data_IF_794630998605
#
_entry.id   IF_794630998605
#
_cell.length_a   1.000
_cell.length_b   1.000
_cell.length_c   1.000
_cell.angle_alpha   90.00
_cell.angle_beta   90.00
_cell.angle_gamma   90.00
#
_symmetry.space_group_name_H-M   'P 1'
#
loop_
_entity.id
_entity.type
_entity.pdbx_description
1 polymer ?
#
# COMPACT_ATOMS: atom_id res chain seq x y z
N UNK A 1 7.61 -26.89 21.08
CA UNK A 1 7.37 -25.90 20.03
C UNK A 1 7.27 -24.76 20.86
N UNK A 2 7.92 -23.69 20.49
CA UNK A 2 8.22 -22.31 21.73
C UNK A 2 6.95 -21.21 21.26
N UNK A 3 6.14 -20.45 21.73
CA UNK A 3 5.83 -19.57 21.83
C UNK A 3 5.73 -18.04 22.94
N UNK A 4 5.46 -16.87 22.00
CA UNK A 4 5.96 -16.21 22.46
C UNK A 4 5.25 -14.68 21.98
N UNK A 5 5.64 -13.32 22.15
CA UNK A 5 5.63 -12.20 21.72
C UNK A 5 6.34 -11.62 20.47
N UNK A 6 5.88 -11.61 19.42
CA UNK A 6 6.79 -10.89 18.31
C UNK A 6 6.59 -9.48 18.41
N UNK A 7 7.59 -8.36 17.95
CA UNK A 7 7.55 -7.62 17.82
C UNK A 7 8.64 -6.88 16.05
N UNK A 8 8.09 -6.53 15.63
CA UNK A 8 8.38 -5.46 14.40
C UNK A 8 9.00 -4.14 14.67
N UNK A 9 10.03 -3.91 14.36
CA UNK A 9 11.09 -2.78 15.30
C UNK A 9 11.69 -2.33 14.23
N UNK A 10 11.28 -1.10 13.68
CA UNK A 10 12.28 -0.30 13.23
C UNK A 10 13.43 0.57 13.88
N UNK A 11 14.88 0.49 13.53
CA UNK A 11 15.60 1.00 13.61
C UNK A 11 16.54 2.08 13.06
N UNK A 12 17.05 3.16 13.88
CA UNK A 12 17.53 4.13 12.75
C UNK A 12 16.62 5.49 12.27
N UNK A 13 17.30 7.00 12.20
CA UNK A 13 16.99 7.38 11.98
C UNK A 13 16.69 8.01 10.14
N UNK A 14 17.51 8.19 9.46
CA UNK A 14 18.15 7.94 8.44
C UNK A 14 17.73 6.61 7.34
N UNK A 15 16.87 7.41 6.30
CA UNK A 15 16.43 6.50 5.73
C UNK A 15 17.68 5.59 4.77
N UNK A 16 17.92 4.42 3.94
CA UNK A 16 16.99 3.59 4.95
C UNK A 16 17.20 3.03 6.21
N UNK A 17 16.45 2.87 7.01
CA UNK A 17 16.20 2.85 7.85
C UNK A 17 16.53 0.64 8.08
N UNK A 18 16.78 0.67 9.69
CA UNK A 18 16.52 -1.21 10.12
C UNK A 18 15.11 -1.69 10.30
N UNK A 19 14.83 -2.39 9.66
CA UNK A 19 13.82 -3.81 10.41
C UNK A 19 13.88 -4.63 10.60
N UNK A 20 13.67 -5.12 11.87
CA UNK A 20 14.32 -6.15 12.66
C UNK A 20 12.69 -6.61 13.17
N UNK A 21 12.34 -8.61 12.83
CA UNK A 21 11.14 -8.87 13.49
C UNK A 21 11.88 -9.63 14.77
N UNK A 22 11.59 -9.19 16.10
CA UNK A 22 12.29 -9.68 17.44
C UNK A 22 10.93 -11.10 17.39
N UNK A 23 11.65 -12.14 17.54
CA UNK A 23 10.48 -13.64 18.98
C UNK A 23 11.24 -13.03 20.06
N UNK A 24 10.20 -12.53 21.09
CA UNK A 24 10.98 -12.58 22.72
C UNK A 24 9.90 -13.46 23.68
N UNK A 25 10.57 -13.94 24.90
CA UNK A 25 9.27 -14.46 25.68
C UNK A 25 8.16 -13.43 26.20
N UNK A 26 6.56 -13.84 25.96
CA UNK A 26 5.51 -12.79 26.33
C UNK A 26 5.62 -12.33 28.19
N UNK A 27 6.24 -13.02 28.91
CA UNK A 27 6.08 -12.55 30.13
C UNK A 27 7.45 -11.89 30.28
N UNK A 28 8.66 -12.10 30.08
CA UNK A 28 10.35 -11.70 30.28
C UNK A 28 10.57 -10.48 29.68
N UNK A 29 10.23 -10.28 27.92
CA UNK A 29 10.16 -9.95 27.20
C UNK A 29 12.04 -10.19 26.69
N UNK A 30 12.36 -11.68 26.95
CA UNK A 30 13.69 -11.75 26.54
C UNK A 30 13.65 -12.41 25.41
N UNK A 31 14.83 -11.85 24.66
CA UNK A 31 15.02 -11.79 23.30
C UNK A 31 15.35 -13.65 23.24
N UNK A 32 14.22 -14.40 22.31
CA UNK A 32 14.46 -15.72 21.83
C UNK A 32 15.30 -15.37 20.58
N UNK A 33 15.01 -14.77 19.80
CA UNK A 33 15.55 -14.67 18.05
C UNK A 33 15.17 -13.51 17.58
N UNK A 34 16.11 -13.12 16.72
CA UNK A 34 16.47 -11.51 15.72
C UNK A 34 16.04 -12.13 14.43
N UNK A 35 14.87 -11.98 13.70
CA UNK A 35 15.13 -11.89 12.10
C UNK A 35 15.31 -10.69 11.37
N UNK A 36 16.68 -9.97 11.15
CA UNK A 36 16.58 -8.95 10.01
C UNK A 36 16.22 -8.73 8.71
N UNK A 37 14.94 -7.90 8.50
CA UNK A 37 14.43 -7.94 7.69
C UNK A 37 14.89 -6.68 6.30
N UNK A 38 15.16 -7.09 5.23
CA UNK A 38 16.63 -6.78 4.39
C UNK A 38 16.29 -6.92 2.79
N UNK A 39 14.62 -6.47 2.76
CA UNK A 39 14.40 -6.29 1.46
C UNK A 39 14.87 -6.03 0.31
N UNK A 40 15.48 -6.69 -0.82
CA UNK A 40 16.42 -6.26 -1.61
C UNK A 40 16.29 -6.70 -3.45
N UNK A 41 16.82 -6.66 -4.13
CA UNK A 41 16.51 -6.83 -5.82
C UNK A 41 16.44 -8.42 -6.13
N UNK A 42 17.61 -8.86 -5.39
CA UNK A 42 18.32 -10.38 -4.72
C UNK A 42 17.13 -11.19 -3.96
N UNK A 43 16.47 -10.22 -2.98
CA UNK A 43 16.00 -11.05 -1.87
C UNK A 43 14.25 -10.32 -2.05
N UNK A 44 13.74 -10.25 -2.52
CA UNK A 44 12.23 -9.77 -2.05
C UNK A 44 11.77 -9.91 -0.68
N UNK A 45 11.78 -10.97 -0.68
CA UNK A 45 11.28 -11.40 0.70
C UNK A 45 11.88 -10.96 2.30
N UNK A 46 13.20 -10.35 1.80
CA UNK A 46 14.10 -10.03 2.69
C UNK A 46 14.33 -10.61 3.94
N UNK A 47 14.06 -11.70 4.07
CA UNK A 47 14.29 -12.56 5.16
C UNK A 47 12.81 -13.47 5.89
N UNK A 48 11.67 -12.45 5.32
CA UNK A 48 10.64 -13.04 5.77
C UNK A 48 9.94 -13.36 4.76
N UNK A 49 9.76 -15.03 4.63
CA UNK A 49 9.00 -16.08 3.38
C UNK A 49 7.44 -16.41 3.75
N UNK A 50 7.10 -16.07 3.13
CA UNK A 50 5.59 -16.66 3.73
C UNK A 50 5.21 -17.90 2.69
N UNK A 51 4.63 -19.17 3.12
CA UNK A 51 3.91 -20.05 3.11
C UNK A 51 3.13 -20.33 1.80
N UNK A 52 2.88 -20.90 0.88
CA UNK A 52 2.16 -21.14 -0.27
C UNK A 52 0.54 -21.35 -0.31
N UNK A 53 0.50 -22.38 0.78
CA UNK A 53 -0.63 -22.93 1.06
C UNK A 53 -1.34 -22.37 2.31
N UNK A 54 -0.82 -21.41 2.81
CA UNK A 54 -1.08 -21.21 4.17
C UNK A 54 -0.86 -19.35 4.30
N UNK A 55 -1.47 -18.04 4.19
CA UNK A 55 -1.41 -17.13 4.80
C UNK A 55 -0.90 -16.75 6.50
N UNK A 56 -0.74 -18.05 7.14
CA UNK A 56 -0.81 -17.83 8.98
C UNK A 56 0.61 -17.99 8.63
N UNK A 57 1.28 -18.83 7.99
CA UNK A 57 3.13 -19.60 8.44
C UNK A 57 4.00 -18.56 7.84
N UNK A 58 5.02 -18.32 8.33
CA UNK A 58 6.19 -18.11 7.38
C UNK A 58 7.60 -18.75 7.81
N UNK A 59 8.20 -18.52 6.95
CA UNK A 59 9.57 -19.11 7.45
C UNK A 59 10.56 -17.53 7.83
N UNK A 60 11.20 -17.17 8.81
CA UNK A 60 11.92 -16.55 9.16
C UNK A 60 13.76 -17.04 9.07
N UNK A 61 14.37 -16.15 8.79
CA UNK A 61 15.63 -16.13 8.69
C UNK A 61 16.15 -15.09 9.69
N UNK A 62 16.57 -15.86 10.92
CA UNK A 62 17.44 -15.29 12.01
C UNK A 62 18.51 -15.32 12.23
N UNK A 63 19.23 -14.72 12.65
CA UNK A 63 20.83 -14.16 12.88
C UNK A 63 21.60 -14.43 14.04
N UNK A 64 21.59 -14.87 14.50
CA UNK A 64 23.01 -15.43 15.93
C UNK A 64 23.26 -14.05 16.34
N UNK A 65 23.21 -13.75 17.27
CA UNK A 65 23.99 -12.11 17.80
C UNK A 65 25.65 -12.42 18.15
N UNK A 66 26.21 -13.77 18.48
CA UNK A 66 27.56 -13.80 18.92
C UNK A 66 27.79 -14.58 17.30
N UNK A 67 27.33 -15.30 17.08
CA UNK A 67 28.34 -16.51 15.94
C UNK A 67 27.93 -15.53 14.41
N UNK A 68 26.78 -14.86 14.35
CA UNK A 68 26.47 -14.01 13.06
C UNK A 68 26.18 -15.29 12.15
N UNK A 69 25.90 -16.60 12.33
CA UNK A 69 25.08 -17.72 11.82
C UNK A 69 23.90 -17.95 11.48
N UNK A 70 23.38 -18.06 10.18
CA UNK A 70 22.04 -17.47 9.77
C UNK A 70 21.15 -19.26 9.84
N UNK A 71 20.05 -18.88 10.81
CA UNK A 71 19.15 -20.10 10.84
C UNK A 71 17.47 -19.33 10.20
N UNK A 72 17.06 -20.57 9.79
CA UNK A 72 15.71 -20.80 9.11
C UNK A 72 14.57 -21.08 10.09
N UNK A 73 13.54 -20.19 11.05
CA UNK A 73 12.20 -21.08 11.54
C UNK A 73 11.14 -20.87 11.07
N UNK A 74 10.81 -21.46 11.25
CA UNK A 74 9.32 -21.50 10.86
C UNK A 74 8.48 -20.93 12.12
N UNK A 75 7.52 -19.82 11.30
CA UNK A 75 6.40 -19.66 12.72
C UNK A 75 4.96 -19.23 11.76
N UNK A 76 4.48 -19.05 12.70
CA UNK A 76 3.27 -19.15 12.88
C UNK A 76 2.08 -18.19 13.39
N UNK A 77 1.04 -17.94 13.48
CA UNK A 77 -0.10 -16.96 14.04
C UNK A 77 -1.42 -17.73 13.84
N UNK A 78 -1.68 -17.73 15.21
CA UNK A 78 -2.68 -18.42 15.41
C UNK A 78 -4.23 -18.03 14.80
N UNK A 79 -4.05 -16.68 14.43
CA UNK A 79 -5.15 -16.30 13.83
C UNK A 79 -4.84 -15.43 12.37
N UNK A 80 -5.57 -15.52 11.41
CA UNK A 80 -4.97 -15.00 10.06
C UNK A 80 -5.28 -13.12 9.93
N UNK A 81 -5.81 -12.77 11.06
CA UNK A 81 -5.96 -11.18 10.84
C UNK A 81 -4.25 -10.25 11.54
N UNK A 82 -3.64 -11.37 12.39
CA UNK A 82 -2.85 -11.30 13.43
C UNK A 82 -1.22 -11.20 11.98
N UNK A 83 -1.97 -12.02 10.68
CA UNK A 83 -0.68 -12.27 10.14
C UNK A 83 -1.16 -11.81 9.34
N UNK A 84 -1.95 -11.10 9.15
CA UNK A 84 -2.58 -9.64 7.92
C UNK A 84 -1.92 -8.60 8.24
N UNK A 85 -1.78 -8.28 9.13
CA UNK A 85 -1.22 -7.43 10.20
C UNK A 85 0.07 -6.93 10.24
N UNK A 86 1.00 -8.17 10.40
CA UNK A 86 2.48 -8.47 10.25
C UNK A 86 3.31 -8.12 8.78
N UNK A 87 2.42 -8.36 7.73
CA UNK A 87 2.73 -8.31 6.31
C UNK A 87 2.32 -6.92 6.76
N UNK A 88 1.10 -6.22 6.61
CA UNK A 88 1.37 -5.54 6.30
C UNK A 88 2.31 -4.37 6.94
N UNK A 89 2.30 -4.37 7.86
CA UNK A 89 3.60 -3.42 8.76
C UNK A 89 5.38 -4.00 7.93
N UNK A 90 5.30 -4.90 7.62
CA UNK A 90 6.62 -5.21 6.78
C UNK A 90 6.63 -4.06 5.14
N UNK A 91 5.83 -4.35 4.66
CA UNK A 91 5.47 -3.95 3.16
C UNK A 91 5.02 -2.30 3.83
N UNK A 92 4.22 -1.69 4.54
CA UNK A 92 4.72 -0.58 5.15
C UNK A 92 5.90 -0.10 5.39
N UNK A 93 6.91 -0.62 6.04
CA UNK A 93 7.93 -0.16 6.32
C UNK A 93 8.85 -0.30 4.52
N UNK A 94 8.84 -1.07 4.12
CA UNK A 94 9.81 -1.23 2.78
C UNK A 94 9.17 -0.50 1.80
N UNK A 95 8.03 0.30 1.78
CA UNK A 95 7.43 1.33 1.07
C UNK A 95 8.19 2.91 1.34
N UNK A 96 8.11 3.01 2.73
CA UNK A 96 8.69 4.02 3.50
C UNK A 96 10.25 3.78 2.73
N UNK A 97 10.82 3.16 2.63
CA UNK A 97 12.41 3.09 2.35
C UNK A 97 12.78 3.55 1.24
N UNK A 98 11.95 3.23 0.56
CA UNK A 98 12.02 3.65 -0.80
C UNK A 98 10.83 4.39 -1.75
N UNK A 99 10.73 5.72 -1.21
CA UNK A 99 9.45 6.46 -1.83
C UNK A 99 10.06 6.54 -3.48
N UNK A 100 8.70 6.03 -4.19
CA UNK A 100 8.50 5.81 -5.44
C UNK A 100 8.77 7.34 -5.87
N UNK A 101 9.97 7.57 -6.47
CA UNK A 101 10.45 8.51 -7.50
C UNK A 101 9.57 8.97 -8.43
N UNK A 102 8.64 9.43 -7.61
CA UNK A 102 7.95 10.76 -8.34
C UNK A 102 8.42 11.95 -9.12
N UNK A 103 9.01 12.55 -9.87
CA UNK A 103 9.40 13.41 -9.84
C UNK A 103 8.38 14.89 -10.81
N UNK A 104 8.15 15.39 -11.33
CA UNK A 104 8.95 16.82 -9.29
C UNK A 104 7.80 17.09 -9.28
N UNK A 105 8.24 18.44 -7.97
CA UNK A 105 7.29 19.55 -7.47
C UNK A 105 5.98 19.71 -6.72
N UNK A 106 5.83 19.20 -5.80
CA UNK A 106 5.01 20.80 -4.85
C UNK A 106 5.53 20.39 -3.17
N UNK A 107 6.12 21.05 -2.36
CA UNK A 107 6.30 21.00 -1.14
C UNK A 107 5.32 21.90 -0.22
N UNK A 108 4.07 20.94 0.34
CA UNK A 108 3.53 21.19 1.40
C UNK A 108 3.12 20.16 2.11
N UNK A 109 3.39 19.92 3.67
CA UNK A 109 3.60 20.90 4.47
C UNK A 109 3.54 20.11 5.81
N UNK A 110 4.52 20.08 6.57
CA UNK A 110 4.63 19.83 8.41
C UNK A 110 5.99 19.96 8.75
N UNK A 111 6.81 20.39 8.77
CA UNK A 111 8.37 20.45 9.94
C UNK A 111 8.12 21.60 10.40
N UNK A 112 7.63 21.42 11.48
CA UNK A 112 8.04 22.61 12.59
C UNK A 112 9.73 22.19 13.57
N UNK A 113 10.53 23.18 13.14
CA UNK A 113 11.69 23.06 13.88
C UNK A 113 12.83 22.14 13.78
N UNK A 114 13.55 22.41 12.88
CA UNK A 114 15.05 21.87 12.37
C UNK A 114 15.70 22.99 13.24
N UNK A 115 17.68 22.69 13.45
CA UNK A 115 18.43 23.43 13.29
C UNK A 115 19.54 22.81 13.27
N UNK A 116 20.21 22.98 11.84
CA UNK A 116 21.28 23.48 11.45
C UNK A 116 21.26 23.76 9.95
N UNK A 117 22.10 25.18 9.68
CA UNK A 117 22.27 25.37 8.48
C UNK A 117 22.61 24.64 7.17
N UNK A 118 22.49 25.40 6.14
CA UNK A 118 23.43 25.60 4.62
C UNK A 118 22.38 25.81 3.02
N UNK A 119 22.73 26.46 2.45
CA UNK A 119 22.67 27.74 1.90
C UNK A 119 21.44 28.13 1.38
N UNK A 120 21.19 29.82 1.02
CA UNK A 120 20.08 29.87 0.13
C UNK A 120 20.39 30.07 -1.14
N UNK A 121 19.12 29.03 -1.76
CA UNK A 121 18.97 28.72 -3.30
C UNK A 121 18.31 30.44 -3.34
N UNK A 122 18.21 31.15 -4.45
CA UNK A 122 17.30 31.99 -4.83
C UNK A 122 15.59 31.60 -5.31
N UNK A 123 14.77 32.37 -3.91
CA UNK A 123 13.78 31.79 -4.43
C UNK A 123 12.63 32.76 -5.96
N UNK A 124 12.48 31.40 -6.46
CA UNK A 124 12.02 32.16 -8.09
C UNK A 124 10.70 32.58 -7.34
N UNK A 125 10.41 34.10 -7.67
CA UNK A 125 9.10 34.72 -7.54
C UNK A 125 8.31 34.24 -8.36
N UNK A 126 7.66 33.31 -8.60
CA UNK A 126 6.17 33.06 -9.88
C UNK A 126 4.51 33.75 -9.58
N UNK A 127 4.55 34.66 -8.64
CA UNK A 127 3.88 35.68 -8.61
C UNK A 127 3.31 36.33 -10.02
N UNK A 128 2.29 35.77 -10.30
CA UNK A 128 1.97 36.64 -11.57
C UNK A 128 1.68 38.30 -10.98
N UNK A 129 2.37 38.89 -12.04
CA UNK A 129 2.22 40.46 -12.16
C UNK A 129 0.53 41.22 -12.54
N UNK A 130 0.02 41.95 -11.51
CA UNK A 130 -1.22 42.66 -11.89
C UNK A 130 -1.58 43.22 -13.14
N UNK A 131 -2.50 41.93 -13.60
CA UNK A 131 -3.35 41.91 -15.00
C UNK A 131 -2.51 40.97 -15.58
N UNK A 132 -2.08 39.62 -15.04
CA UNK A 132 -1.63 38.56 -16.16
C UNK A 132 -2.35 37.16 -15.71
N UNK A 133 -3.56 36.94 -16.77
CA UNK A 133 -4.17 35.64 -16.54
C UNK A 133 -3.19 34.38 -17.23
N UNK A 134 -3.76 33.53 -16.14
CA UNK A 134 -2.91 32.04 -16.96
C UNK A 134 -4.63 31.96 -17.08
N UNK A 135 -4.43 31.04 -18.72
CA UNK A 135 -5.05 30.28 -19.43
C UNK A 135 -5.17 29.22 -18.99
N UNK A 136 -5.90 28.20 -18.31
CA UNK A 136 -5.83 27.02 -18.03
C UNK A 136 -6.67 26.45 -19.26
N UNK A 137 -6.53 25.76 -20.78
CA UNK A 137 -7.42 25.13 -21.12
C UNK A 137 -7.36 23.30 -20.19
N UNK A 138 -8.45 23.07 -19.34
CA UNK A 138 -8.99 22.14 -19.10
C UNK A 138 -10.26 21.01 -20.05
N UNK A 139 -9.44 20.26 -21.11
CA UNK A 139 -10.13 19.66 -22.21
C UNK A 139 -10.80 18.17 -21.19
N UNK A 140 -12.28 18.38 -21.15
CA UNK A 140 -13.03 17.14 -20.51
C UNK A 140 -14.43 17.19 -19.68
N UNK A 141 -15.03 18.53 -19.73
CA UNK A 141 -16.09 18.37 -18.95
C UNK A 141 -17.31 19.02 -19.97
N UNK A 142 -17.84 18.39 -21.03
CA UNK A 142 -18.96 18.22 -21.78
C UNK A 142 -20.06 18.50 -20.87
N UNK A 143 -20.45 19.23 -20.34
CA UNK A 143 -21.67 19.36 -19.44
C UNK A 143 -23.07 19.39 -20.74
N UNK A 144 -23.81 18.10 -21.06
CA UNK A 144 -24.73 17.83 -21.79
C UNK A 144 -26.22 18.08 -21.02
N UNK A 145 -26.75 19.43 -21.47
CA UNK A 145 -27.70 20.22 -21.05
C UNK A 145 -28.82 19.56 -21.87
N UNK A 146 -29.84 19.15 -22.13
CA UNK A 146 -30.65 19.52 -23.42
C UNK A 146 -32.01 19.38 -22.86
N UNK A 147 -32.97 20.13 -23.43
CA UNK A 147 -34.09 20.64 -22.86
C UNK A 147 -35.02 19.90 -23.39
N UNK A 148 -36.26 19.89 -22.59
CA UNK A 148 -37.94 19.76 -23.09
C UNK A 148 -38.18 20.67 -23.77
N UNK A 149 -39.34 20.22 -24.33
CA UNK A 149 -40.97 19.39 -24.63
C UNK A 149 -40.85 19.82 -26.40
N UNK A 150 -42.14 18.98 -26.63
CA UNK A 150 -43.50 18.79 -26.32
C UNK A 150 -44.62 17.61 -26.76
N UNK A 151 -45.17 17.70 -25.68
CA UNK A 151 -46.74 16.94 -25.71
C UNK A 151 -47.12 15.92 -26.56
N UNK A 152 -48.12 15.34 -25.93
CA UNK A 152 -49.45 14.53 -26.47
C UNK A 152 -49.00 13.31 -27.03
N UNK A 153 -50.02 12.16 -26.04
CA UNK A 153 -51.07 11.67 -26.22
C UNK A 153 -51.38 10.36 -26.08
N UNK A 154 -52.49 10.09 -25.35
CA UNK A 154 -52.99 8.97 -24.25
C UNK A 154 -52.90 7.19 -24.89
N UNK A 155 -52.71 6.50 -23.45
CA UNK A 155 -52.74 5.13 -23.55
C UNK A 155 -52.49 4.27 -22.39
N UNK A 156 -53.42 3.84 -21.30
CA UNK A 156 -53.39 3.34 -20.21
C UNK A 156 -52.84 1.93 -20.13
N UNK A 157 -52.41 1.62 -18.77
CA UNK A 157 -52.18 0.22 -18.93
C UNK A 157 -51.31 -0.16 -17.81
N UNK A 158 -51.54 -0.23 -16.57
CA UNK A 158 -51.61 -1.30 -15.51
C UNK A 158 -49.98 -1.84 -15.10
N UNK A 159 -49.46 -1.30 -13.76
CA UNK A 159 -48.84 -2.88 -13.01
C UNK A 159 -47.69 -3.44 -13.07
N UNK A 160 -46.45 -3.15 -12.43
CA UNK A 160 -45.95 -4.11 -12.24
C UNK A 160 -44.25 -4.04 -12.13
N UNK A 161 -44.21 -3.91 -11.34
CA UNK A 161 -42.33 -4.62 -10.58
C UNK A 161 -40.97 -4.61 -11.86
N UNK A 162 -40.27 -3.19 -11.76
CA UNK A 162 -38.98 -2.83 -12.92
C UNK A 162 -37.85 -4.22 -12.15
N UNK A 163 -38.06 -5.42 -12.86
CA UNK A 163 -37.01 -5.85 -12.83
C UNK A 163 -36.12 -5.88 -13.82
N UNK A 164 -34.98 -6.14 -12.82
CA UNK A 164 -33.75 -5.70 -14.14
C UNK A 164 -33.68 -7.02 -15.26
N UNK A 165 -34.29 -7.06 -16.86
CA UNK A 165 -34.00 -7.83 -17.97
C UNK A 165 -32.93 -7.48 -18.35
N UNK A 166 -31.59 -8.35 -18.24
CA UNK A 166 -30.68 -8.06 -18.91
C UNK A 166 -31.01 -8.96 -20.56
N UNK A 167 -30.74 -9.12 -21.27
CA UNK A 167 -31.20 -9.73 -22.69
C UNK A 167 -30.31 -10.90 -22.48
N UNK A 168 -31.07 -12.13 -23.09
CA UNK A 168 -30.40 -13.50 -22.93
C UNK A 168 -30.02 -13.62 -23.81
N UNK A 169 -28.14 -14.78 -23.51
CA UNK A 169 -26.89 -14.83 -23.98
C UNK A 169 -27.45 -15.11 -25.30
N UNK A 170 -26.22 -14.86 -26.45
CA UNK A 170 -26.23 -15.65 -27.46
C UNK A 170 -26.30 -17.60 -27.81
N UNK A 171 -26.62 -17.98 -28.75
CA UNK A 171 -26.99 -19.61 -28.95
C UNK A 171 -25.16 -19.94 -28.99
N UNK A 172 -24.80 -20.42 -28.91
CA UNK A 172 -23.54 -21.47 -28.77
C UNK A 172 -23.80 -21.50 -30.58
N UNK A 173 -22.00 -21.58 -31.46
CA UNK A 173 -21.87 -22.47 -32.43
C UNK A 173 -22.19 -23.67 -32.68
N UNK A 174 -22.35 -24.26 -33.78
CA UNK A 174 -22.75 -25.57 -34.52
C UNK A 174 -21.49 -25.87 -34.11
N UNK A 175 -21.67 -27.31 -33.45
CA UNK A 175 -20.25 -28.34 -33.58
C UNK A 175 -20.72 -29.07 -34.94
N UNK A 176 -19.70 -28.92 -35.99
CA UNK A 176 -18.78 -29.42 -37.14
C UNK A 176 -19.79 -30.48 -37.88
N UNK A 177 -19.20 -30.31 -38.93
CA UNK A 177 -18.55 -31.75 -39.99
C UNK A 177 -17.39 -31.21 -40.69
#
# INVERSE_FOLDING_TARGET
MWRGRLRVIERGNDIPTQCLVNLEDANTGELFAQAPYKPSKQNPNGGCEAVLDSSRYFVLTVVDQTSGQRAYIGMGFPERTESFDFNVALQDWSKRQNPPKLAPESSSSSSSSSSSSTPAQPARDFSLKDGETISIKLGGLSTKKKAAPPSSAAGGGAGGLGGFMLPPPPPAPPRGR
#
